data_IF_092318936698
#
_entry.id   IF_092318936698
#
_cell.length_a   1.000
_cell.length_b   1.000
_cell.length_c   1.000
_cell.angle_alpha   90.00
_cell.angle_beta   90.00
_cell.angle_gamma   90.00
#
_symmetry.space_group_name_H-M   'P 1'
#
loop_
_entity.id
_entity.type
_entity.pdbx_description
1 polymer ?
#
# COMPACT_ATOMS: atom_id res chain seq x y z
N UNK A 1 -22.94 -19.36 5.41
CA UNK A 1 -22.99 -18.61 6.13
C UNK A 1 -22.38 -18.33 7.39
N UNK A 2 -20.64 -18.55 7.40
CA UNK A 2 -20.30 -18.31 8.79
C UNK A 2 -20.06 -17.36 8.87
N UNK A 3 -20.63 -16.57 10.21
CA UNK A 3 -20.87 -15.35 10.58
C UNK A 3 -19.44 -15.32 11.31
N UNK A 4 -18.44 -14.85 11.06
CA UNK A 4 -17.07 -14.54 11.92
C UNK A 4 -17.72 -13.72 13.37
N UNK A 5 -17.25 -14.89 14.35
CA UNK A 5 -17.39 -14.18 15.31
C UNK A 5 -16.90 -12.55 15.74
N UNK A 6 -17.50 -12.07 16.87
CA UNK A 6 -17.37 -10.92 16.84
C UNK A 6 -16.74 -10.87 17.83
N UNK A 7 -15.57 -10.33 17.56
CA UNK A 7 -14.30 -9.60 18.62
C UNK A 7 -14.19 -8.19 19.15
N UNK A 8 -14.44 -7.92 20.20
CA UNK A 8 -14.31 -6.82 20.84
C UNK A 8 -12.97 -5.87 20.64
N UNK A 9 -12.62 -4.70 20.14
CA UNK A 9 -11.17 -3.88 20.49
C UNK A 9 -10.36 -4.72 19.49
N UNK A 10 -10.75 -5.02 18.57
CA UNK A 10 -9.00 -5.28 17.43
C UNK A 10 -9.09 -4.32 16.76
N UNK A 11 -8.26 -3.82 16.25
CA UNK A 11 -7.85 -2.97 15.29
C UNK A 11 -8.10 -3.46 13.69
N UNK A 12 -9.05 -2.63 13.11
CA UNK A 12 -8.31 -3.61 11.57
C UNK A 12 -7.79 -2.66 10.45
N UNK A 13 -7.35 -3.51 9.62
CA UNK A 13 -6.71 -2.71 8.36
C UNK A 13 -7.15 -3.77 7.14
N UNK A 14 -8.14 -3.30 5.59
CA UNK A 14 -8.59 -3.37 4.83
C UNK A 14 -7.83 -3.26 3.73
N UNK A 15 -7.93 -3.65 2.82
CA UNK A 15 -7.03 -3.68 1.87
C UNK A 15 -8.42 -3.72 0.88
N UNK A 16 -8.26 -2.38 0.20
CA UNK A 16 -9.41 -2.27 -1.25
C UNK A 16 -9.14 -3.38 -2.52
N UNK A 17 -10.05 -3.63 -2.99
CA UNK A 17 -9.25 -4.93 -3.99
C UNK A 17 -8.69 -3.56 -5.21
N UNK A 18 -7.70 -4.05 -5.94
CA UNK A 18 -6.82 -3.23 -7.53
C UNK A 18 -7.77 -3.82 -8.35
N UNK A 19 -9.03 -4.68 -8.74
CA UNK A 19 -9.58 -5.02 -9.86
C UNK A 19 -10.98 -5.27 -9.36
N UNK A 20 -12.08 -4.53 -9.59
CA UNK A 20 -13.32 -4.43 -9.57
C UNK A 20 -14.48 -5.34 -10.22
N UNK A 21 -15.61 -5.38 -10.68
CA UNK A 21 -16.29 -6.40 -11.57
C UNK A 21 -16.32 -5.78 -12.61
N UNK A 22 -16.33 -6.52 -13.61
CA UNK A 22 -16.01 -5.65 -15.43
C UNK A 22 -14.77 -5.21 -15.64
N UNK A 23 -13.31 -5.93 -15.09
CA UNK A 23 -12.10 -6.19 -15.14
C UNK A 23 -11.80 -4.20 -15.04
N UNK A 24 -12.51 -3.96 -14.10
CA UNK A 24 -12.44 -2.38 -13.66
C UNK A 24 -11.01 -1.79 -12.79
N UNK A 25 -10.25 -1.65 -13.61
CA UNK A 25 -8.60 -1.44 -12.37
C UNK A 25 -8.83 -0.26 -11.77
N UNK A 26 -8.71 -0.02 -10.43
CA UNK A 26 -8.99 1.25 -9.69
C UNK A 26 -8.00 2.42 -10.03
N UNK A 27 -8.24 3.29 -10.45
CA UNK A 27 -7.64 4.83 -11.21
C UNK A 27 -8.60 5.61 -11.00
N UNK A 28 -7.97 6.11 -10.18
CA UNK A 28 -8.58 7.80 -9.13
C UNK A 28 -7.65 9.19 -10.04
N UNK A 29 -6.74 8.64 -11.07
CA UNK A 29 -5.94 9.79 -11.32
C UNK A 29 -6.09 9.98 -13.38
N UNK A 30 -6.71 9.22 -13.63
CA UNK A 30 -7.08 8.76 -15.14
C UNK A 30 -7.55 10.07 -15.52
N UNK A 31 -7.08 10.68 -16.80
CA UNK A 31 -7.86 10.98 -17.59
C UNK A 31 -9.38 11.33 -17.35
N UNK A 32 -9.86 10.40 -18.15
CA UNK A 32 -11.10 9.92 -18.70
C UNK A 32 -12.05 9.82 -17.12
N UNK A 33 -13.02 10.66 -17.13
CA UNK A 33 -13.66 11.59 -15.95
C UNK A 33 -14.90 11.12 -15.78
N UNK A 34 -14.90 9.71 -16.81
CA UNK A 34 -16.36 8.69 -16.34
C UNK A 34 -15.62 7.33 -15.88
N UNK A 35 -14.53 6.83 -16.56
CA UNK A 35 -13.84 5.90 -15.36
C UNK A 35 -13.37 6.37 -14.13
N UNK A 36 -12.86 7.50 -13.78
CA UNK A 36 -12.40 7.97 -12.47
C UNK A 36 -13.53 8.31 -11.79
N UNK A 37 -14.82 8.65 -11.86
CA UNK A 37 -16.01 8.87 -11.06
C UNK A 37 -16.04 7.20 -10.97
N UNK A 38 -15.72 6.31 -11.96
CA UNK A 38 -16.67 5.08 -11.35
C UNK A 38 -15.50 4.24 -10.23
N UNK A 39 -14.39 4.39 -10.68
CA UNK A 39 -13.41 4.35 -9.81
C UNK A 39 -13.68 4.80 -8.13
N UNK A 40 -13.82 6.64 -7.84
CA UNK A 40 -14.36 6.64 -6.63
C UNK A 40 -15.69 6.22 -6.20
N UNK A 41 -16.59 6.11 -7.25
CA UNK A 41 -17.72 5.10 -6.43
C UNK A 41 -17.69 3.92 -6.25
N UNK A 42 -16.41 2.88 -6.33
CA UNK A 42 -16.17 1.94 -6.23
C UNK A 42 -15.32 1.58 -4.90
N UNK A 43 -14.36 2.48 -5.17
CA UNK A 43 -13.44 2.84 -3.75
C UNK A 43 -14.45 3.15 -2.50
N UNK A 44 -15.41 4.06 -2.34
CA UNK A 44 -16.67 4.32 -1.91
C UNK A 44 -17.23 3.58 -1.25
N UNK A 45 -17.82 2.33 -2.26
CA UNK A 45 -18.61 1.12 -1.55
C UNK A 45 -17.69 0.41 -0.63
N UNK A 46 -16.09 0.39 -1.11
CA UNK A 46 -15.03 -0.25 0.14
C UNK A 46 -14.96 0.42 1.10
N UNK A 47 -15.13 1.81 1.58
CA UNK A 47 -15.12 2.82 2.62
C UNK A 47 -16.74 2.09 3.20
N UNK A 48 -17.61 2.46 2.30
CA UNK A 48 -19.09 2.01 3.59
C UNK A 48 -19.15 0.53 3.83
N UNK A 49 -18.52 -0.59 3.36
CA UNK A 49 -18.25 -2.01 4.14
C UNK A 49 -17.56 -1.45 4.99
N UNK A 50 -16.10 -1.08 5.04
CA UNK A 50 -15.65 -0.82 6.08
C UNK A 50 -15.58 -0.38 7.59
N UNK A 51 -17.04 0.63 6.91
CA UNK A 51 -17.59 1.45 8.17
C UNK A 51 -18.83 0.16 8.89
N UNK A 52 -19.20 -0.88 7.74
CA UNK A 52 -19.79 -1.51 8.51
C UNK A 52 -19.44 -2.52 9.32
N UNK A 53 -17.81 -2.66 9.19
CA UNK A 53 -16.93 -4.00 9.93
C UNK A 53 -16.45 -3.38 11.26
N UNK A 54 -16.25 -1.84 11.28
CA UNK A 54 -16.04 -1.17 11.91
C UNK A 54 -16.65 -1.26 13.16
N UNK A 55 -18.29 -1.16 12.85
CA UNK A 55 -19.42 -0.84 13.75
C UNK A 55 -20.00 -2.32 14.39
N UNK A 56 -19.34 -3.74 13.62
CA UNK A 56 -19.64 -4.58 13.87
C UNK A 56 -18.39 -5.09 14.59
N UNK A 57 -17.35 -4.95 14.73
CA UNK A 57 -16.22 -5.32 15.68
C UNK A 57 -15.77 -4.58 16.33
N UNK A 58 -16.65 -3.21 16.75
CA UNK A 58 -16.52 -2.42 18.03
C UNK A 58 -15.02 -1.96 17.82
N UNK A 59 -14.56 -1.06 16.86
CA UNK A 59 -13.10 -1.05 16.66
C UNK A 59 -13.45 0.50 17.17
N UNK A 60 -12.62 1.25 18.27
CA UNK A 60 -12.36 2.60 18.80
C UNK A 60 -11.71 3.50 17.64
N UNK A 61 -10.50 3.21 17.20
CA UNK A 61 -10.21 3.82 16.35
C UNK A 61 -10.58 3.89 14.78
N UNK A 62 -10.42 4.34 13.76
CA UNK A 62 -10.30 4.23 12.61
C UNK A 62 -9.85 3.16 12.05
N UNK A 63 -10.97 2.46 10.68
CA UNK A 63 -10.15 1.22 10.04
C UNK A 63 -9.43 2.02 8.68
N UNK A 64 -8.16 1.51 8.80
CA UNK A 64 -6.90 1.79 7.86
C UNK A 64 -7.57 0.87 6.69
N UNK A 65 -7.65 1.41 5.73
CA UNK A 65 -7.94 1.99 4.15
C UNK A 65 -6.56 1.32 2.97
N UNK A 66 -6.25 0.52 3.05
CA UNK A 66 -4.91 0.53 1.97
C UNK A 66 -5.59 0.49 0.98
N UNK A 67 -5.04 0.96 -0.26
CA UNK A 67 -5.39 1.07 -1.60
C UNK A 67 -4.40 1.88 -2.68
N UNK A 68 -4.38 1.03 -3.66
CA UNK A 68 -3.48 2.08 -4.47
C UNK A 68 -4.28 2.81 -5.06
N UNK A 69 -3.97 3.90 -5.78
CA UNK A 69 -4.44 4.78 -6.89
C UNK A 69 -4.52 5.26 -7.89
N UNK A 70 -4.04 4.34 -8.36
CA UNK A 70 -3.71 4.32 -9.80
C UNK A 70 -2.64 5.28 -10.66
N UNK A 71 -2.98 5.88 -11.51
CA UNK A 71 -1.65 6.77 -11.92
C UNK A 71 -0.93 6.19 -13.03
N UNK A 72 -1.56 5.22 -13.80
CA UNK A 72 -0.48 4.32 -14.57
C UNK A 72 -0.38 5.36 -16.16
N UNK A 73 0.98 4.78 -16.70
CA UNK A 73 1.27 4.95 -18.16
C UNK A 73 1.92 3.93 -18.76
N UNK A 74 1.36 3.58 -20.09
CA UNK A 74 1.82 2.43 -20.87
C UNK A 74 3.44 2.22 -21.69
N UNK A 75 4.39 3.40 -21.46
CA UNK A 75 4.98 3.31 -23.19
C UNK A 75 6.77 3.69 -21.51
N UNK A 76 6.04 4.64 -20.53
CA UNK A 76 7.71 4.83 -20.05
C UNK A 76 6.68 6.00 -18.39
N UNK A 77 7.69 5.84 -17.80
CA UNK A 77 7.75 6.95 -16.40
C UNK A 77 7.19 8.19 -16.44
N UNK A 78 6.22 8.79 -16.46
CA UNK A 78 6.05 10.29 -16.22
C UNK A 78 7.01 11.09 -15.60
N UNK A 79 7.66 11.97 -16.00
CA UNK A 79 8.21 12.92 -15.27
C UNK A 79 7.97 13.52 -14.49
N UNK A 80 8.18 14.30 -13.59
CA UNK A 80 7.95 15.39 -13.03
C UNK A 80 6.30 16.14 -13.71
N UNK A 81 6.54 16.83 -14.52
CA UNK A 81 5.61 17.42 -15.23
C UNK A 81 4.15 17.23 -15.57
N UNK A 82 4.65 15.99 -16.25
CA UNK A 82 3.64 15.00 -16.49
C UNK A 82 2.77 14.56 -15.30
N UNK A 83 3.30 14.48 -14.50
CA UNK A 83 2.50 13.64 -13.15
C UNK A 83 1.62 14.99 -12.31
N UNK A 84 2.10 15.83 -12.95
CA UNK A 84 1.11 16.78 -11.54
C UNK A 84 -0.17 16.82 -12.18
N UNK A 85 -0.40 17.01 -13.64
CA UNK A 85 -1.97 16.95 -13.89
C UNK A 85 -2.54 15.07 -12.96
N UNK A 86 -1.80 14.36 -13.03
CA UNK A 86 -2.30 12.91 -11.96
C UNK A 86 -2.53 13.03 -10.83
N UNK A 87 -1.41 14.15 -10.09
CA UNK A 87 -2.04 14.74 -8.30
C UNK A 87 -3.10 15.52 -8.38
N UNK A 88 -3.14 16.34 -9.09
CA UNK A 88 -3.99 16.77 -8.48
C UNK A 88 -5.53 16.35 -9.45
N UNK A 89 -5.67 15.41 -10.24
CA UNK A 89 -6.87 14.47 -10.35
C UNK A 89 -7.23 13.75 -9.16
N UNK A 90 -6.18 13.40 -8.45
CA UNK A 90 -5.97 12.40 -7.20
C UNK A 90 -6.61 13.13 -5.99
N UNK A 91 -5.82 13.99 -5.83
CA UNK A 91 -6.31 15.03 -5.05
C UNK A 91 -7.87 15.29 -5.23
N UNK A 92 -8.38 15.73 -6.06
CA UNK A 92 -9.82 16.06 -6.45
C UNK A 92 -10.69 14.45 -6.37
N UNK A 93 -10.05 13.58 -6.78
CA UNK A 93 -10.99 12.37 -6.37
C UNK A 93 -11.00 11.79 -4.81
N UNK A 94 -9.92 11.99 -3.86
CA UNK A 94 -9.98 11.89 -2.43
C UNK A 94 -11.02 13.28 -1.87
N UNK A 95 -10.87 14.13 -2.50
CA UNK A 95 -11.99 15.17 -2.10
C UNK A 95 -13.39 15.10 -1.74
N UNK A 96 -13.58 14.07 -2.95
CA UNK A 96 -15.19 13.39 -3.15
C UNK A 96 -15.42 12.50 -2.33
N UNK A 97 -14.70 11.59 -1.99
CA UNK A 97 -14.97 11.04 -1.72
C UNK A 97 -15.32 10.85 0.71
N UNK A 98 -16.24 10.45 0.73
CA UNK A 98 -16.69 10.43 2.49
C UNK A 98 -16.41 9.38 3.15
N UNK A 99 -15.21 9.50 4.15
CA UNK A 99 -14.87 8.36 5.02
C UNK A 99 -15.64 8.89 6.16
N UNK A 100 -16.34 9.69 6.55
CA UNK A 100 -17.11 10.41 7.33
C UNK A 100 -15.97 10.31 9.12
N UNK A 101 -14.81 10.19 8.90
CA UNK A 101 -13.34 10.25 9.73
C UNK A 101 -13.84 8.67 10.86
N UNK A 102 -14.56 7.84 10.06
CA UNK A 102 -14.52 6.21 10.56
C UNK A 102 -13.63 5.29 9.89
N UNK A 103 -13.00 6.03 8.80
CA UNK A 103 -11.98 5.57 7.88
C UNK A 103 -10.76 6.04 7.55
N UNK A 104 -9.65 5.95 7.70
CA UNK A 104 -8.72 6.54 6.86
C UNK A 104 -7.85 6.00 5.73
N UNK A 105 -8.04 6.72 4.60
CA UNK A 105 -7.58 5.53 3.25
C UNK A 105 -6.11 6.39 3.51
N UNK A 106 -5.36 4.99 3.46
CA UNK A 106 -3.43 5.05 3.15
C UNK A 106 -3.53 4.70 1.81
N UNK A 107 -2.88 5.12 0.82
CA UNK A 107 -2.26 4.60 -0.16
C UNK A 107 -1.23 3.93 0.10
N UNK A 108 -0.95 2.69 -0.60
CA UNK A 108 0.27 1.96 -0.82
C UNK A 108 1.30 2.67 -1.46
N UNK A 109 2.55 2.31 -1.25
CA UNK A 109 3.78 2.45 -2.07
C UNK A 109 3.87 0.86 -3.25
N UNK A 110 4.42 1.90 -3.98
CA UNK A 110 3.96 0.74 -5.03
C UNK A 110 4.99 0.22 -6.00
N UNK A 111 5.16 -0.80 -6.99
CA UNK A 111 6.56 -0.82 -7.52
C UNK A 111 6.38 -0.16 -8.69
N UNK A 112 7.79 -0.36 -9.44
CA UNK A 112 7.49 0.40 -10.50
C UNK A 112 6.92 0.16 -11.85
N UNK A 113 6.88 -1.24 -12.02
CA UNK A 113 6.06 -1.95 -13.20
C UNK A 113 5.02 -2.73 -12.51
N UNK A 114 4.36 -2.78 -12.18
CA UNK A 114 2.86 -3.87 -11.96
C UNK A 114 2.79 -4.72 -12.83
N UNK A 115 2.65 -5.83 -12.47
CA UNK A 115 1.81 -6.95 -13.89
C UNK A 115 0.30 -6.53 -13.82
N UNK A 116 -0.35 -5.95 -14.82
CA UNK A 116 -2.02 -5.55 -14.82
C UNK A 116 -2.12 -6.85 -16.34
N UNK A 117 -3.34 -6.85 -16.11
CA UNK A 117 -4.13 -7.47 -17.50
C UNK A 117 -4.06 -6.64 -18.84
N UNK A 118 -2.96 -7.57 -19.53
CA UNK A 118 -2.90 -6.88 -20.74
C UNK A 118 -1.56 -6.66 -20.93
N UNK A 119 -0.50 -7.02 -19.78
CA UNK A 119 0.63 -6.89 -19.58
C UNK A 119 1.43 -5.74 -18.10
N UNK A 120 3.02 -5.50 -18.16
CA UNK A 120 3.21 -4.59 -17.74
C UNK A 120 2.83 -2.92 -18.10
N UNK A 121 2.51 -2.21 -16.77
CA UNK A 121 2.36 -0.84 -17.08
C UNK A 121 3.58 -0.07 -15.95
N UNK A 122 3.60 1.34 -16.27
CA UNK A 122 4.76 2.25 -15.47
C UNK A 122 3.56 2.65 -14.26
N UNK A 123 3.62 2.40 -13.04
CA UNK A 123 2.94 3.13 -12.05
C UNK A 123 3.78 4.73 -12.07
N UNK A 124 3.39 5.91 -12.09
CA UNK A 124 3.72 7.16 -11.74
C UNK A 124 3.61 7.85 -10.55
N UNK A 125 2.69 7.50 -9.55
CA UNK A 125 2.50 8.03 -8.45
C UNK A 125 2.57 6.89 -6.99
N UNK A 126 3.41 7.16 -6.01
CA UNK A 126 3.78 6.61 -4.81
C UNK A 126 4.77 5.46 -5.05
N UNK A 127 5.82 5.68 -5.95
CA UNK A 127 6.75 5.33 -6.07
C UNK A 127 7.71 5.68 -5.55
N UNK A 128 8.23 6.87 -6.22
CA UNK A 128 9.48 8.15 -5.76
C UNK A 128 9.14 8.59 -4.20
N UNK A 129 9.95 8.46 -3.19
CA UNK A 129 9.99 8.67 -1.94
C UNK A 129 9.96 10.61 -1.85
N UNK A 130 10.42 11.62 -2.82
CA UNK A 130 9.78 12.71 -2.86
C UNK A 130 8.25 13.09 -3.48
N UNK A 131 7.95 12.19 -4.12
CA UNK A 131 6.92 12.82 -4.05
C UNK A 131 6.14 12.61 -2.98
N UNK A 132 6.34 10.59 -2.54
CA UNK A 132 5.19 10.50 -1.49
C UNK A 132 5.57 11.43 -0.10
N UNK A 133 6.57 11.12 -0.05
CA UNK A 133 6.91 12.82 1.49
C UNK A 133 6.11 14.03 0.99
N UNK A 134 6.11 14.57 0.12
CA UNK A 134 5.77 16.11 -0.16
C UNK A 134 3.77 15.89 -0.38
N UNK A 135 3.70 14.75 -0.82
CA UNK A 135 1.98 14.68 -1.24
C UNK A 135 1.14 14.50 0.55
N UNK A 136 1.97 13.46 1.25
CA UNK A 136 1.58 13.09 2.74
C UNK A 136 1.80 14.44 3.85
N UNK A 137 2.92 15.25 3.37
CA UNK A 137 3.02 16.53 4.04
C UNK A 137 1.95 17.36 3.98
N UNK A 138 1.98 17.23 2.34
CA UNK A 138 0.30 18.94 2.03
C UNK A 138 -0.59 18.29 2.44
N UNK A 139 -1.08 16.79 2.29
CA UNK A 139 -2.73 16.16 2.57
C UNK A 139 -2.33 16.01 3.79
N UNK A 140 -1.76 15.77 4.60
CA UNK A 140 -1.76 15.28 6.06
C UNK A 140 -2.41 13.97 5.74
N UNK A 141 -1.51 13.02 5.00
CA UNK A 141 -1.87 11.86 4.95
C UNK A 141 -1.04 10.90 5.27
N UNK A 142 -1.14 9.68 5.77
CA UNK A 142 -0.11 8.44 6.23
C UNK A 142 0.00 7.52 4.80
N UNK A 143 0.45 6.56 4.86
CA UNK A 143 0.84 5.74 4.24
C UNK A 143 0.71 4.10 4.25
N UNK A 144 0.45 3.43 3.67
CA UNK A 144 0.62 1.67 4.03
C UNK A 144 2.24 1.66 3.27
N UNK A 145 3.36 1.45 3.77
CA UNK A 145 4.29 0.95 3.36
C UNK A 145 4.52 -0.46 3.17
N UNK A 146 4.74 -0.65 1.67
CA UNK A 146 5.05 -1.88 1.16
C UNK A 146 6.45 -1.95 1.06
N UNK A 147 7.20 -2.72 1.40
CA UNK A 147 8.40 -2.80 1.88
C UNK A 147 9.19 -3.26 0.27
N UNK A 148 8.60 -4.41 -0.05
CA UNK A 148 9.04 -5.11 -1.37
C UNK A 148 8.65 -4.15 -2.40
N UNK A 149 7.81 -3.65 -2.93
CA UNK A 149 7.43 -2.46 -3.73
C UNK A 149 8.44 -1.42 -3.41
N UNK A 150 8.62 -1.34 -2.47
CA UNK A 150 9.73 -0.05 -2.22
C UNK A 150 10.77 -0.04 -2.42
N UNK A 151 11.49 -1.23 -2.20
CA UNK A 151 12.68 -2.16 -2.67
C UNK A 151 12.85 -1.77 -4.02
N UNK A 152 12.06 -2.33 -4.60
CA UNK A 152 11.74 -2.57 -6.05
C UNK A 152 12.03 -1.01 -6.93
N UNK A 153 11.08 -0.16 -6.37
CA UNK A 153 11.40 1.26 -6.66
C UNK A 153 12.45 2.17 -6.71
N UNK A 154 13.50 1.80 -5.20
CA UNK A 154 14.63 2.23 -4.87
C UNK A 154 15.54 1.21 -5.98
N UNK A 155 15.40 0.26 -6.37
CA UNK A 155 16.09 -0.39 -7.27
C UNK A 155 16.18 -0.05 -8.74
N UNK A 156 14.86 0.38 -9.15
CA UNK A 156 14.60 0.90 -10.11
C UNK A 156 15.12 2.13 -10.27
N UNK A 157 14.75 3.02 -9.28
CA UNK A 157 15.40 4.49 -9.31
C UNK A 157 16.80 4.81 -9.27
N UNK A 158 17.60 4.24 -8.59
CA UNK A 158 18.95 3.99 -8.28
C UNK A 158 19.01 5.09 -7.54
N UNK A 159 18.23 4.62 -5.44
CA UNK A 159 18.03 5.53 -4.73
C UNK A 159 18.18 4.60 -3.58
N UNK A 160 19.18 4.80 -2.52
CA UNK A 160 19.34 3.60 -1.35
C UNK A 160 18.22 4.01 -0.32
N UNK A 161 17.85 2.54 -0.48
CA UNK A 161 16.76 2.45 0.40
C UNK A 161 16.94 2.91 1.77
N UNK A 162 17.72 2.54 2.37
CA UNK A 162 17.83 3.70 3.34
C UNK A 162 17.64 5.42 3.52
N UNK A 163 17.31 5.73 2.13
CA UNK A 163 17.01 7.47 1.52
C UNK A 163 15.59 7.24 2.16
N UNK A 164 15.00 6.19 1.15
CA UNK A 164 13.44 6.13 0.98
C UNK A 164 12.64 5.77 2.09
N UNK A 165 13.36 4.47 2.95
CA UNK A 165 12.69 4.50 4.71
C UNK A 165 12.92 6.16 5.69
N UNK A 166 13.58 6.65 5.13
CA UNK A 166 13.99 7.69 6.19
C UNK A 166 13.06 9.15 6.13
N UNK A 167 12.57 9.09 4.90
CA UNK A 167 11.47 9.83 4.26
C UNK A 167 10.11 9.22 4.54
N UNK A 168 9.89 7.79 4.46
CA UNK A 168 8.72 7.56 4.44
C UNK A 168 8.54 7.20 5.67
N UNK A 169 9.22 6.06 6.53
CA UNK A 169 8.73 5.60 7.50
C UNK A 169 7.82 6.51 8.84
N UNK A 170 8.29 8.22 8.80
CA UNK A 170 7.42 8.72 9.53
C UNK A 170 6.01 9.22 9.17
N UNK A 171 5.51 9.33 8.34
CA UNK A 171 4.18 9.31 7.34
C UNK A 171 3.45 7.58 7.39
N UNK A 172 3.88 6.18 8.29
CA UNK A 172 3.72 4.78 7.54
C UNK A 172 2.90 4.76 9.10
N UNK A 173 1.86 4.03 8.56
CA UNK A 173 0.77 3.57 9.10
C UNK A 173 0.11 1.88 9.60
N UNK A 174 0.64 1.28 8.15
CA UNK A 174 0.93 0.14 7.90
C UNK A 174 1.68 -0.40 7.07
N UNK A 175 2.35 -1.61 7.44
CA UNK A 175 3.44 -2.22 6.35
C UNK A 175 2.79 -3.56 6.07
N UNK A 176 2.93 -3.63 5.14
CA UNK A 176 3.35 -4.97 4.21
C UNK A 176 5.02 -5.53 4.07
N UNK A 177 4.95 -6.46 4.68
CA UNK A 177 6.46 -6.85 4.76
C UNK A 177 6.93 -8.41 3.76
N UNK A 178 7.10 -8.21 3.08
CA UNK A 178 8.04 -9.09 1.90
C UNK A 178 9.44 -8.81 1.41
N UNK A 179 10.15 -9.52 1.38
CA UNK A 179 11.10 -9.32 0.65
C UNK A 179 11.38 -9.01 -0.59
N UNK A 180 12.26 -8.98 -1.17
CA UNK A 180 12.44 -8.34 -3.12
C UNK A 180 13.91 -7.98 -4.04
N UNK A 181 13.87 -8.62 -4.83
CA UNK A 181 15.07 -8.97 -5.28
C UNK A 181 15.15 -7.75 -7.05
N UNK A 182 16.20 -7.32 -7.04
CA UNK A 182 16.12 -6.55 -8.69
C UNK A 182 15.00 -5.35 -8.63
N UNK A 183 14.67 -5.46 -9.82
CA UNK A 183 13.59 -4.36 -10.10
C UNK A 183 12.05 -4.99 -10.02
N UNK A 184 11.94 -6.46 -10.37
CA UNK A 184 10.89 -7.39 -10.33
C UNK A 184 10.42 -8.58 -9.59
N UNK A 185 11.52 -9.09 -8.44
CA UNK A 185 11.01 -10.17 -7.81
C UNK A 185 10.74 -9.45 -6.22
N UNK A 186 9.10 -9.50 -6.45
CA UNK A 186 8.32 -9.30 -5.74
C UNK A 186 7.91 -10.40 -4.79
N UNK A 187 7.13 -9.71 -3.25
CA UNK A 187 6.95 -10.77 -2.23
C UNK A 187 7.85 -12.27 -2.48
N UNK A 188 9.05 -12.02 -2.12
CA UNK A 188 9.94 -12.76 -1.77
C UNK A 188 9.62 -13.46 -0.53
N UNK A 189 10.26 -14.61 0.16
CA UNK A 189 10.27 -14.41 1.32
C UNK A 189 11.28 -14.11 2.04
N UNK A 190 11.00 -13.86 3.11
CA UNK A 190 11.95 -13.18 4.39
C UNK A 190 13.38 -13.72 4.01
N UNK A 191 14.34 -12.95 3.97
CA UNK A 191 15.25 -13.27 3.61
C UNK A 191 15.58 -13.96 2.96
N UNK A 192 14.89 -13.81 1.40
CA UNK A 192 15.21 -14.70 0.01
C UNK A 192 15.45 -13.31 -0.79
N UNK A 193 15.68 -12.67 -0.72
CA UNK A 193 16.21 -10.98 -1.08
C UNK A 193 17.30 -10.32 -1.11
N UNK A 194 16.76 -9.07 -1.12
CA UNK A 194 18.35 -8.03 -0.73
C UNK A 194 17.93 -7.04 0.33
N UNK A 195 17.28 -7.41 0.90
CA UNK A 195 16.81 -6.55 2.58
C UNK A 195 17.60 -6.69 3.87
N UNK A 196 17.93 -5.92 4.31
CA UNK A 196 18.48 -5.80 5.02
C UNK A 196 17.24 -5.44 6.60
N UNK A 197 16.61 -6.73 6.98
CA UNK A 197 15.78 -6.58 8.15
C UNK A 197 15.78 -6.20 9.20
N UNK A 198 17.53 -6.49 9.88
CA UNK A 198 17.54 -5.94 11.18
C UNK A 198 17.70 -4.02 10.93
N UNK A 199 18.65 -4.08 9.84
CA UNK A 199 18.47 -2.43 9.88
C UNK A 199 17.20 -2.41 9.77
N UNK A 200 16.18 -2.33 8.90
CA UNK A 200 14.60 -2.14 8.47
C UNK A 200 14.12 -2.14 9.73
N UNK A 201 13.83 -3.29 10.75
CA UNK A 201 13.65 -2.78 11.79
C UNK A 201 13.93 -1.84 13.03
N UNK A 202 15.08 -1.49 13.29
CA UNK A 202 15.52 -0.87 13.55
C UNK A 202 15.11 0.79 13.14
N UNK A 203 14.90 1.15 11.68
CA UNK A 203 14.47 2.18 11.22
C UNK A 203 12.54 2.18 12.15
N UNK A 204 12.42 1.26 11.42
CA UNK A 204 10.59 0.74 11.85
C UNK A 204 10.29 1.27 13.67
N UNK A 205 11.34 0.42 14.15
CA UNK A 205 11.42 0.88 16.02
C UNK A 205 11.64 2.03 16.38
N UNK A 206 12.31 3.24 15.60
CA UNK A 206 12.71 4.81 15.58
C UNK A 206 11.45 5.23 15.02
N UNK A 207 11.19 5.58 14.08
CA UNK A 207 10.19 6.03 13.62
C UNK A 207 8.51 5.99 13.31
N UNK A 208 8.19 4.52 13.38
CA UNK A 208 6.75 4.47 13.07
C UNK A 208 6.64 2.65 14.24
N UNK A 209 6.69 2.75 15.52
CA UNK A 209 6.24 2.17 16.44
C UNK A 209 5.32 1.61 16.73
N UNK A 210 4.06 2.19 16.14
CA UNK A 210 3.12 1.75 16.68
C UNK A 210 2.49 1.10 15.16
N UNK A 211 3.07 1.52 14.04
CA UNK A 211 2.58 0.66 12.67
C UNK A 211 2.07 -0.64 13.11
N UNK A 212 1.03 -1.07 12.22
CA UNK A 212 0.64 -2.51 11.99
C UNK A 212 1.41 -3.20 10.67
N UNK A 213 1.47 -4.44 11.11
CA UNK A 213 1.82 -5.06 9.66
C UNK A 213 1.33 -6.42 9.41
N UNK A 214 1.39 -6.86 8.40
CA UNK A 214 1.39 -7.94 7.85
C UNK A 214 2.62 -8.61 6.72
N UNK A 215 2.19 -10.04 7.05
CA UNK A 215 3.34 -10.84 5.59
C UNK A 215 2.70 -10.84 4.38
N UNK A 216 3.39 -10.47 3.67
CA UNK A 216 2.54 -10.50 2.18
C UNK A 216 3.40 -10.94 1.57
N UNK A 217 3.83 -12.74 1.68
CA UNK A 217 4.69 -13.55 1.00
C UNK A 217 3.81 -14.07 -0.04
N UNK A 218 4.30 -13.90 -1.60
CA UNK A 218 3.70 -14.72 -2.59
C UNK A 218 3.60 -15.95 -2.46
N UNK A 219 2.00 -16.13 -2.54
CA UNK A 219 1.46 -18.01 -2.31
C UNK A 219 1.73 -17.72 -0.81
N UNK A 220 2.34 -17.02 -0.42
CA UNK A 220 2.30 -17.71 1.34
C UNK A 220 0.80 -17.89 1.86
N UNK A 221 -0.48 -17.96 1.41
CA UNK A 221 -1.49 -18.56 1.80
C UNK A 221 -1.40 -20.21 1.36
N UNK A 222 -0.64 -20.47 0.49
CA UNK A 222 -1.12 -21.97 0.08
C UNK A 222 -0.61 -22.82 1.59
N UNK A 223 -0.52 -24.13 1.67
CA UNK A 223 -1.00 -24.87 2.80
C UNK A 223 -0.88 -24.27 4.23
N UNK A 224 -1.88 -24.11 4.21
CA UNK A 224 -2.43 -23.52 5.75
C UNK A 224 -2.15 -22.37 6.19
N UNK A 225 -1.01 -21.18 5.03
CA UNK A 225 -0.47 -20.28 5.29
C UNK A 225 0.81 -20.49 5.98
N UNK A 226 1.40 -21.49 5.28
CA UNK A 226 2.96 -21.58 5.50
C UNK A 226 4.17 -20.81 5.68
N UNK A 227 3.76 -19.96 3.82
CA UNK A 227 4.74 -19.51 3.90
C UNK A 227 4.46 -18.22 4.63
N UNK A 228 3.52 -17.66 4.86
CA UNK A 228 2.69 -16.34 6.16
C UNK A 228 3.81 -17.09 7.43
N UNK A 229 3.35 -18.24 7.96
CA UNK A 229 4.06 -18.24 9.01
C UNK A 229 5.41 -18.54 9.30
N UNK A 230 6.44 -18.88 7.87
CA UNK A 230 7.56 -18.83 8.24
C UNK A 230 8.22 -17.67 8.25
N UNK A 231 7.13 -16.72 7.28
CA UNK A 231 7.72 -14.95 7.17
C UNK A 231 7.72 -14.36 8.89
N UNK A 232 6.67 -14.90 9.66
CA UNK A 232 6.59 -14.10 10.74
C UNK A 232 7.56 -15.03 12.11
N UNK A 233 8.21 -15.76 11.77
CA UNK A 233 9.46 -16.88 11.94
C UNK A 233 10.47 -15.73 11.96
N UNK A 234 11.16 -16.02 10.40
CA UNK A 234 11.85 -14.92 10.23
C UNK A 234 11.82 -13.09 10.88
N UNK A 235 11.19 -12.89 10.78
CA UNK A 235 10.75 -11.35 11.24
C UNK A 235 10.81 -11.01 12.38
N UNK A 236 10.56 -12.43 13.39
CA UNK A 236 10.99 -12.34 14.91
C UNK A 236 12.44 -12.63 15.06
N UNK A 237 12.99 -13.82 14.52
CA UNK A 237 14.34 -13.50 14.70
C UNK A 237 14.77 -12.40 14.25
N UNK A 238 14.50 -11.36 12.99
CA UNK A 238 15.23 -10.16 12.97
C UNK A 238 15.26 -9.62 13.21
N UNK A 239 14.00 -9.04 13.98
CA UNK A 239 13.25 -8.12 15.39
C UNK A 239 14.40 -8.56 16.55
N UNK A 240 14.45 -9.07 16.83
CA UNK A 240 15.66 -9.83 18.31
C UNK A 240 16.91 -9.88 17.85
N UNK A 241 17.45 -9.59 17.38
CA UNK A 241 19.12 -9.48 16.63
C UNK A 241 19.39 -8.02 16.96
#
# INVERSE_FOLDING_TARGET
>A
NQVLPVRQNIGLVIHAPELFAGDHTLDLCTEDSSYRNHSIAELQRVIDISRDLRNRFQCSDPVLLVTNVGGFSEHHHLNRSERKPLRERLITSLKKINTAGEVEIIPQTMPPFPWHFGGQRFHNLFVDSDFIHQFCEEQGMRVCLDVSHSKLACNHLHIPFRQFLDQILPFTAHLHLADAKDVDGEGLQINDGDIDWVQLFEQIHHHCPKASFIPEIWQGHKNGGEGAWLALERLEAAAGA
#
